data_IF_070976779552
#
_entry.id   IF_070976779552
#
_cell.length_a   1.000
_cell.length_b   1.000
_cell.length_c   1.000
_cell.angle_alpha   90.00
_cell.angle_beta   90.00
_cell.angle_gamma   90.00
#
_symmetry.space_group_name_H-M   'P 1'
#
loop_
_entity.id
_entity.type
_entity.pdbx_description
1 polymer ?
#
# COMPACT_ATOMS: atom_id res chain seq x y z
N UNK A 1 -17.66 1.86 -1.78
CA UNK A 1 -16.32 0.85 -1.20
C UNK A 1 -15.62 0.03 -2.35
N UNK A 2 -15.95 -0.30 -3.41
CA UNK A 2 -15.40 -1.16 -4.56
C UNK A 2 -14.45 -0.04 -5.58
N UNK A 3 -13.40 1.07 -4.65
CA UNK A 3 -12.92 1.23 -5.47
C UNK A 3 -11.49 0.30 -5.35
N UNK A 4 -11.77 -1.18 -5.69
CA UNK A 4 -10.98 -2.04 -5.98
C UNK A 4 -10.86 -1.48 -7.40
N UNK A 5 -9.15 -0.83 -7.58
CA UNK A 5 -8.82 -0.60 -8.75
C UNK A 5 -8.79 -1.94 -9.57
N UNK A 6 -9.57 -1.98 -11.03
CA UNK A 6 -9.16 -2.84 -11.56
C UNK A 6 -7.83 -2.85 -12.69
N UNK A 7 -7.21 -3.90 -12.68
CA UNK A 7 -6.27 -2.75 -13.90
C UNK A 7 -6.47 -4.15 -14.97
N UNK A 8 -7.68 -4.23 -15.74
CA UNK A 8 -7.30 -5.37 -16.34
C UNK A 8 -5.78 -4.94 -17.18
N UNK A 9 -4.99 -6.50 -17.45
CA UNK A 9 -4.29 -6.80 -17.61
C UNK A 9 -3.11 -5.83 -18.27
N UNK A 10 -3.66 -4.99 -19.18
CA UNK A 10 -3.01 -4.69 -20.42
C UNK A 10 -2.73 -3.17 -20.67
N UNK A 11 -3.30 -2.46 -20.08
CA UNK A 11 -3.06 -0.80 -20.13
C UNK A 11 -1.99 0.43 -19.60
N UNK A 12 -1.35 -0.15 -18.16
CA UNK A 12 -0.34 0.90 -17.72
C UNK A 12 0.83 0.50 -17.37
N UNK A 13 1.38 -0.43 -17.44
CA UNK A 13 2.82 -0.52 -17.41
C UNK A 13 3.27 -1.00 -18.69
N UNK A 14 2.51 -1.92 -19.38
CA UNK A 14 2.65 -1.86 -21.24
C UNK A 14 2.87 -1.03 -21.85
N UNK A 15 2.22 0.47 -21.97
CA UNK A 15 2.09 0.97 -22.66
C UNK A 15 2.94 2.22 -22.41
N UNK A 16 3.81 2.81 -21.36
CA UNK A 16 4.72 3.53 -21.24
C UNK A 16 5.72 3.23 -21.88
N UNK A 17 6.54 4.27 -22.63
CA UNK A 17 8.01 3.66 -23.35
C UNK A 17 8.91 3.29 -22.85
N UNK A 18 9.63 2.41 -22.99
CA UNK A 18 10.96 2.32 -22.58
C UNK A 18 11.72 3.09 -21.64
N UNK A 19 12.16 3.12 -20.39
CA UNK A 19 12.65 4.10 -20.00
C UNK A 19 12.23 5.65 -19.35
N UNK A 20 10.74 5.37 -19.43
CA UNK A 20 9.90 6.45 -18.85
C UNK A 20 10.32 6.85 -17.59
N UNK A 21 9.90 8.03 -17.01
CA UNK A 21 9.98 8.60 -15.72
C UNK A 21 8.70 8.35 -15.36
N UNK A 22 8.40 7.72 -13.88
CA UNK A 22 7.41 7.77 -13.13
C UNK A 22 7.67 7.92 -11.85
N UNK A 23 7.05 9.59 -11.28
CA UNK A 23 6.36 10.12 -10.25
C UNK A 23 5.97 9.21 -9.19
N UNK A 24 6.86 8.84 -7.89
CA UNK A 24 6.13 8.47 -6.69
C UNK A 24 7.35 9.07 -5.52
N UNK A 25 6.64 8.93 -4.40
CA UNK A 25 7.22 8.78 -3.15
C UNK A 25 7.22 7.55 -2.58
N UNK A 26 6.61 6.96 -3.08
CA UNK A 26 6.48 5.70 -1.86
C UNK A 26 7.14 4.36 -1.78
N UNK A 27 8.32 4.28 -1.60
CA UNK A 27 9.22 3.10 -2.34
C UNK A 27 8.41 1.51 -1.76
N UNK A 28 7.35 1.50 -1.42
CA UNK A 28 6.35 0.38 -1.79
C UNK A 28 6.22 0.12 -3.06
N UNK A 29 5.52 1.46 -3.61
CA UNK A 29 5.21 1.36 -5.29
C UNK A 29 6.41 1.46 -6.17
N UNK A 30 7.40 2.03 -5.35
CA UNK A 30 8.52 2.02 -6.32
C UNK A 30 9.13 0.32 -7.15
N UNK A 31 9.24 -0.46 -5.26
CA UNK A 31 9.74 -1.48 -5.67
C UNK A 31 8.88 -2.59 -6.50
N UNK A 32 7.41 -2.64 -5.94
CA UNK A 32 6.35 -3.36 -7.08
C UNK A 32 6.33 -2.92 -8.72
N UNK A 33 6.87 -1.40 -8.99
CA UNK A 33 6.71 -1.38 -10.22
C UNK A 33 7.77 -1.76 -10.82
N UNK A 34 9.31 -1.20 -10.51
CA UNK A 34 10.68 -1.98 -10.65
C UNK A 34 11.39 -3.17 -11.30
N UNK A 35 10.12 -4.66 -10.15
CA UNK A 35 10.58 -5.37 -10.01
C UNK A 35 9.82 -5.90 -11.40
N UNK A 36 8.27 -5.15 -12.15
CA UNK A 36 7.99 -5.81 -13.39
C UNK A 36 8.34 -5.01 -14.58
N UNK A 37 9.06 -3.69 -14.45
CA UNK A 37 9.05 -2.74 -15.39
C UNK A 37 10.70 -2.28 -14.46
N UNK A 38 11.80 -2.67 -14.71
CA UNK A 38 13.04 -2.03 -14.36
C UNK A 38 13.64 -1.48 -15.63
N UNK A 39 13.05 -1.15 -16.85
CA UNK A 39 13.65 -0.03 -17.57
C UNK A 39 13.10 1.58 -17.19
N UNK A 40 12.19 1.45 -16.28
CA UNK A 40 11.74 2.56 -15.81
C UNK A 40 13.05 3.40 -14.71
N UNK A 41 12.17 5.07 -14.63
CA UNK A 41 13.09 5.96 -14.29
C UNK A 41 12.03 6.18 -12.77
N UNK A 42 12.30 5.74 -11.84
CA UNK A 42 11.68 6.25 -10.77
C UNK A 42 12.08 7.57 -9.97
N UNK A 43 11.49 8.57 -10.07
CA UNK A 43 11.72 10.26 -9.43
C UNK A 43 10.80 10.41 -8.28
N UNK A 44 11.71 11.26 -7.18
CA UNK A 44 10.83 11.48 -6.21
C UNK A 44 9.47 12.14 -5.99
N UNK A 45 8.61 12.59 -6.41
CA UNK A 45 7.23 13.24 -6.28
C UNK A 45 6.29 13.62 -4.92
N UNK A 46 6.63 14.72 -4.46
CA UNK A 46 6.24 15.78 -3.59
C UNK A 46 5.15 16.70 -4.48
N UNK A 47 4.41 17.18 -2.94
CA UNK A 47 3.15 17.84 -2.74
C UNK A 47 1.67 17.73 -2.78
N UNK A 48 0.68 18.31 -2.53
CA UNK A 48 -0.67 18.19 -2.67
C UNK A 48 -0.71 17.44 -4.14
N UNK A 49 -1.93 17.19 -3.98
CA UNK A 49 -2.50 16.48 -5.48
C UNK A 49 -2.04 17.24 -6.74
N UNK A 50 -2.69 18.30 -6.20
CA UNK A 50 -2.63 20.09 -7.09
C UNK A 50 -1.44 19.66 -8.26
N UNK A 51 -0.63 19.99 -6.66
CA UNK A 51 1.10 20.70 -7.12
C UNK A 51 1.74 19.18 -8.18
N UNK A 52 1.09 17.57 -7.46
CA UNK A 52 1.49 16.83 -8.56
C UNK A 52 0.97 16.22 -9.57
N UNK A 53 0.04 17.04 -9.77
CA UNK A 53 -0.65 16.96 -11.46
C UNK A 53 0.20 18.15 -12.53
N UNK A 54 0.20 18.99 -11.53
CA UNK A 54 0.97 20.79 -12.50
C UNK A 54 2.10 19.96 -12.80
N UNK A 55 3.10 19.08 -12.13
CA UNK A 55 4.43 18.59 -12.28
C UNK A 55 4.05 17.55 -13.46
N UNK A 56 3.10 16.95 -13.76
CA UNK A 56 3.11 16.00 -14.79
C UNK A 56 2.48 16.90 -16.07
N UNK A 57 1.66 17.66 -16.10
CA UNK A 57 0.97 18.81 -16.93
C UNK A 57 2.82 19.50 -17.31
N UNK A 58 2.97 19.64 -16.76
CA UNK A 58 4.37 20.43 -16.78
C UNK A 58 5.61 19.65 -17.50
N UNK A 59 5.63 18.27 -18.01
CA UNK A 59 6.14 17.29 -18.50
C UNK A 59 7.82 17.02 -17.87
N UNK A 60 7.23 16.98 -16.58
CA UNK A 60 8.66 16.66 -15.55
C UNK A 60 8.41 15.14 -15.60
N UNK A 61 7.19 14.51 -15.41
CA UNK A 61 6.70 12.80 -15.78
C UNK A 61 6.23 12.99 -16.64
N UNK A 62 6.84 11.69 -16.96
CA UNK A 62 5.48 10.82 -18.03
C UNK A 62 4.36 10.39 -17.12
N UNK A 63 4.45 9.72 -16.21
CA UNK A 63 3.24 9.26 -15.53
C UNK A 63 3.29 9.30 -13.78
N UNK A 64 2.58 9.72 -13.18
CA UNK A 64 2.70 9.41 -11.78
C UNK A 64 1.38 8.87 -11.14
N UNK A 65 1.76 8.08 -9.87
CA UNK A 65 0.97 7.37 -9.01
C UNK A 65 0.36 7.96 -7.94
N UNK A 66 -0.50 8.24 -8.16
CA UNK A 66 -1.73 8.98 -6.57
C UNK A 66 -2.33 7.85 -6.39
N UNK A 67 -3.26 8.15 -5.23
CA UNK A 67 -4.10 7.45 -4.60
C UNK A 67 -5.53 7.66 -5.24
N UNK A 68 -6.25 6.87 -6.41
CA UNK A 68 -7.50 7.09 -7.30
C UNK A 68 -8.86 7.60 -6.29
N UNK A 69 -8.83 7.71 -4.44
CA UNK A 69 -9.79 8.04 -3.74
C UNK A 69 -9.37 9.50 -3.37
N UNK A 70 -8.04 10.27 -3.54
CA UNK A 70 -7.60 11.42 -3.68
C UNK A 70 -8.58 11.95 -4.41
N UNK A 71 -8.31 11.75 -5.60
CA UNK A 71 -8.24 12.37 -6.74
C UNK A 71 -9.96 12.63 -7.07
N UNK A 72 -10.91 11.25 -6.83
CA UNK A 72 -11.89 11.35 -6.90
C UNK A 72 -12.63 12.15 -6.26
N UNK A 73 -12.16 12.31 -4.57
CA UNK A 73 -12.89 12.91 -3.98
C UNK A 73 -12.47 14.53 -4.21
N UNK A 74 -11.36 14.89 -4.83
CA UNK A 74 -11.63 16.15 -5.18
C UNK A 74 -11.62 16.51 -6.72
N UNK A 75 -12.70 15.72 -6.96
CA UNK A 75 -13.09 16.36 -8.59
C UNK A 75 -12.17 16.08 -9.93
N UNK A 76 -11.19 15.12 -9.74
CA UNK A 76 -10.22 14.81 -10.65
C UNK A 76 -10.26 13.66 -11.12
N UNK A 77 -11.79 12.68 -11.52
CA UNK A 77 -11.85 11.33 -11.72
C UNK A 77 -11.55 11.57 -13.22
N UNK A 78 -11.33 12.74 -14.23
CA UNK A 78 -11.22 12.69 -15.35
C UNK A 78 -9.61 12.74 -15.89
N UNK A 79 -8.70 12.79 -14.33
CA UNK A 79 -7.33 12.55 -14.44
C UNK A 79 -7.08 11.37 -14.22
N UNK A 80 -7.34 10.25 -14.09
CA UNK A 80 -7.63 8.96 -13.75
C UNK A 80 -7.74 8.35 -15.10
N UNK A 81 -6.02 8.02 -15.68
CA UNK A 81 -5.75 7.66 -16.82
C UNK A 81 -6.01 5.78 -16.56
N UNK A 82 -5.75 5.76 -15.57
CA UNK A 82 -6.12 4.42 -15.14
C UNK A 82 -5.72 3.53 -13.56
N UNK A 83 -6.19 2.62 -13.57
CA UNK A 83 -6.18 2.27 -11.85
C UNK A 83 -5.87 1.11 -11.94
N UNK A 84 -4.97 1.19 -10.66
CA UNK A 84 -4.12 -0.36 -10.50
C UNK A 84 -4.76 -1.18 -9.48
N UNK A 85 -4.52 -2.59 -10.06
CA UNK A 85 -5.28 -3.94 -8.92
C UNK A 85 -4.67 -3.46 -8.04
N UNK A 86 -5.23 -4.75 -7.14
CA UNK A 86 -4.47 -5.14 -6.01
C UNK A 86 -3.30 -6.37 -6.20
N UNK A 87 -3.59 -6.83 -7.47
CA UNK A 87 -3.21 -8.49 -7.81
C UNK A 87 -2.48 -7.63 -8.38
N UNK A 88 -1.44 -6.17 -8.82
CA UNK A 88 -0.66 -5.57 -9.55
C UNK A 88 0.36 -5.15 -8.96
N UNK A 89 -0.58 -4.54 -7.68
CA UNK A 89 0.47 -3.79 -6.98
C UNK A 89 -0.12 -3.96 -5.20
N UNK A 90 0.00 -4.48 -4.35
CA UNK A 90 -0.51 -4.49 -3.18
C UNK A 90 -0.37 -3.09 -2.39
N UNK A 91 -1.31 -2.33 -1.67
CA UNK A 91 -1.41 -1.52 -1.05
C UNK A 91 -0.67 -1.37 0.36
N UNK A 92 0.03 -0.03 0.97
CA UNK A 92 -0.58 0.11 2.25
C UNK A 92 -1.01 -0.21 3.41
N UNK A 93 -0.55 -1.43 4.51
CA UNK A 93 -2.22 -1.82 5.35
C UNK A 93 -2.77 -1.09 5.87
N UNK A 94 -3.72 -1.22 5.75
CA UNK A 94 -5.22 -0.09 6.31
C UNK A 94 -5.55 1.03 5.15
N UNK A 95 -4.74 0.62 3.91
CA UNK A 95 -4.80 1.93 2.28
C UNK A 95 -7.10 1.83 2.36
N UNK A 96 -7.27 2.93 2.42
CA UNK A 96 -8.84 3.11 2.20
C UNK A 96 -9.66 3.22 3.56
N UNK A 97 -8.79 3.04 4.55
CA UNK A 97 -9.52 3.15 5.81
C UNK A 97 -9.49 4.03 6.69
N UNK A 98 -10.72 4.49 6.58
CA UNK A 98 -10.69 6.01 7.70
C UNK A 98 -10.49 5.89 9.34
N UNK A 99 -9.70 5.86 9.78
CA UNK A 99 -9.24 5.79 11.00
C UNK A 99 -9.34 7.26 12.17
N UNK A 100 -10.40 7.10 13.22
CA UNK A 100 -10.98 8.21 14.05
C UNK A 100 -10.18 8.23 15.50
N UNK A 101 -8.94 9.07 15.59
CA UNK A 101 -8.41 9.47 17.17
C UNK A 101 -9.10 9.95 17.87
N UNK A 102 -9.38 9.36 19.22
CA UNK A 102 -9.84 9.57 20.08
C UNK A 102 -9.02 9.80 21.52
N UNK A 103 -9.39 10.25 22.49
CA UNK A 103 -8.53 10.38 24.19
C UNK A 103 -9.22 8.57 24.38
N UNK A 104 -7.89 7.82 24.89
CA UNK A 104 -7.96 6.75 25.35
C UNK A 104 -9.47 6.59 26.44
N UNK A 105 -9.04 7.68 27.26
CA UNK A 105 -10.12 7.38 28.62
C UNK A 105 -11.34 8.05 28.30
N UNK A 106 -11.86 8.72 27.20
CA UNK A 106 -12.94 9.44 26.65
C UNK A 106 -14.23 8.73 26.54
N UNK A 107 -14.50 7.71 27.19
CA UNK A 107 -15.66 7.07 27.09
C UNK A 107 -17.38 7.90 26.41
N UNK A 108 -17.44 9.23 26.70
CA UNK A 108 -18.66 9.54 25.71
C UNK A 108 -18.10 9.79 24.79
N UNK A 109 -17.08 9.76 23.74
CA UNK A 109 -16.73 10.26 22.58
C UNK A 109 -16.74 8.68 22.14
N UNK A 110 -16.50 7.28 22.95
CA UNK A 110 -15.94 6.23 22.72
C UNK A 110 -17.44 5.54 22.15
N UNK A 111 -18.21 5.91 22.57
CA UNK A 111 -20.15 5.78 22.17
C UNK A 111 -20.17 6.83 21.35
N UNK A 112 -20.16 7.73 21.11
CA UNK A 112 -20.39 8.33 20.04
C UNK A 112 -20.28 7.84 18.63
N UNK A 113 -19.06 7.36 18.52
CA UNK A 113 -18.06 6.74 17.54
C UNK A 113 -18.49 5.41 16.96
N UNK A 114 -18.77 4.39 18.12
CA UNK A 114 -18.93 3.23 17.98
C UNK A 114 -20.08 3.03 16.66
N UNK A 115 -21.30 3.61 16.45
CA UNK A 115 -21.67 3.47 15.48
C UNK A 115 -21.22 3.40 14.07
N UNK A 116 -20.32 4.44 14.23
CA UNK A 116 -18.91 4.29 12.89
C UNK A 116 -18.22 3.15 12.58
N UNK A 117 -18.06 2.27 13.75
CA UNK A 117 -17.36 0.80 13.57
C UNK A 117 -17.73 0.13 12.36
N UNK A 118 -17.40 -0.87 11.45
CA UNK A 118 -17.40 -1.12 10.52
C UNK A 118 -16.39 -2.19 10.81
N UNK A 119 -16.88 -3.80 10.87
CA UNK A 119 -16.39 -5.09 11.51
C UNK A 119 -15.58 -5.87 10.32
N UNK A 120 -16.26 -5.18 9.00
CA UNK A 120 -15.13 -6.32 8.29
C UNK A 120 -14.06 -5.42 7.93
N UNK A 121 -14.45 -3.88 8.14
CA UNK A 121 -12.99 -3.37 7.84
C UNK A 121 -12.21 -3.00 9.08
N UNK A 122 -12.56 -3.09 10.59
CA UNK A 122 -11.68 -3.81 11.43
C UNK A 122 -11.08 -4.80 11.51
N UNK A 123 -11.68 -5.86 11.23
CA UNK A 123 -11.09 -7.09 10.97
C UNK A 123 -9.55 -7.14 10.10
N UNK A 124 -9.87 -6.65 8.80
CA UNK A 124 -9.02 -6.67 7.78
C UNK A 124 -7.81 -6.23 7.98
N UNK A 125 -8.04 -4.40 8.91
CA UNK A 125 -6.81 -3.26 9.03
C UNK A 125 -6.08 -4.21 10.51
N UNK A 126 -6.96 -4.70 11.41
CA UNK A 126 -6.65 -5.58 12.27
C UNK A 126 -5.59 -6.56 12.15
N UNK A 127 -5.69 -7.40 11.03
CA UNK A 127 -4.37 -8.44 10.26
C UNK A 127 -3.63 -7.29 9.66
N UNK A 128 -3.73 -6.16 8.93
CA UNK A 128 -2.69 -5.65 8.05
C UNK A 128 -2.30 -5.28 8.96
N UNK A 129 -2.50 -4.26 10.24
CA UNK A 129 -1.69 -3.71 11.14
C UNK A 129 -0.71 -4.66 11.94
N UNK A 130 -1.44 -5.68 12.29
CA UNK A 130 -0.74 -6.54 12.72
C UNK A 130 0.58 -7.46 12.15
N UNK A 131 0.60 -7.49 10.72
CA UNK A 131 1.61 -7.55 9.98
C UNK A 131 2.96 -6.46 9.89
N UNK A 132 2.08 -5.25 9.83
CA UNK A 132 2.83 -3.97 9.57
C UNK A 132 3.81 -3.91 10.34
N UNK A 133 3.10 -3.81 11.56
CA UNK A 133 3.88 -3.46 12.97
C UNK A 133 4.92 -4.97 13.71
N UNK A 134 4.80 -5.89 13.41
CA UNK A 134 5.44 -7.52 13.78
C UNK A 134 6.85 -7.20 12.59
N UNK A 135 6.55 -6.01 11.57
CA UNK A 135 7.92 -5.66 10.60
C UNK A 135 8.58 -4.43 10.79
N UNK A 136 7.94 -3.81 11.75
CA UNK A 136 8.30 -2.30 12.12
C UNK A 136 8.24 -1.48 11.42
N UNK A 137 7.10 -1.80 10.23
CA UNK A 137 6.87 -0.82 9.23
C UNK A 137 6.39 0.25 9.72
N UNK A 138 6.63 1.48 8.75
CA UNK A 138 6.63 3.00 8.93
C UNK A 138 6.39 3.85 7.39
N UNK A 139 5.91 4.40 7.13
CA UNK A 139 5.67 5.11 5.88
C UNK A 139 6.68 5.00 4.71
N UNK A 140 8.21 4.84 5.71
CA UNK A 140 8.93 4.95 4.00
C UNK A 140 9.76 3.38 4.44
N UNK A 141 9.07 2.59 4.32
CA UNK A 141 9.47 1.01 4.24
C UNK A 141 8.66 0.65 2.97
N UNK A 142 9.62 -0.37 2.30
CA UNK A 142 8.48 -0.95 1.39
C UNK A 142 7.92 -2.46 1.38
N UNK A 143 6.63 -1.89 2.72
CA UNK A 143 5.73 -3.15 3.13
C UNK A 143 4.37 -3.02 1.98
N UNK A 144 4.21 -3.59 1.85
CA UNK A 144 2.41 -3.99 1.42
C UNK A 144 1.57 -5.01 2.03
N UNK A 145 0.29 -5.04 1.80
CA UNK A 145 -0.21 -6.11 2.13
C UNK A 145 -2.13 -5.85 2.28
N UNK A 146 -2.77 -6.64 2.17
CA UNK A 146 -4.17 -7.14 1.53
C UNK A 146 -4.87 -8.06 1.82
N UNK A 147 -6.07 -7.77 3.39
CA UNK A 147 -6.66 -8.25 3.35
C UNK A 147 -8.08 -8.30 3.12
N UNK A 148 -8.54 -9.72 2.62
CA UNK A 148 -9.74 -10.20 1.98
C UNK A 148 -11.01 -10.98 2.85
N UNK A 149 -12.47 -10.62 2.78
CA UNK A 149 -13.04 -11.51 3.87
C UNK A 149 -13.65 -12.38 3.19
N UNK A 150 -13.33 -13.69 3.25
CA UNK A 150 -14.07 -14.57 2.10
C UNK A 150 -15.00 -15.35 3.23
N UNK A 151 -15.93 -14.84 3.53
CA UNK A 151 -16.87 -15.49 4.37
C UNK A 151 -16.47 -15.45 5.50
N UNK A 152 -16.77 -16.52 6.92
CA UNK A 152 -15.49 -16.56 8.04
C UNK A 152 -14.41 -16.33 7.75
N UNK A 153 -14.04 -16.77 6.83
CA UNK A 153 -12.34 -16.45 6.88
C UNK A 153 -11.75 -15.34 6.46
N UNK A 154 -10.36 -14.97 6.53
CA UNK A 154 -9.65 -13.79 6.57
C UNK A 154 -8.51 -14.14 5.48
N UNK A 155 -8.36 -13.98 4.09
CA UNK A 155 -7.47 -13.91 3.07
C UNK A 155 -6.44 -12.99 3.15
N UNK A 156 -4.94 -12.84 4.06
CA UNK A 156 -4.32 -11.82 4.08
C UNK A 156 -3.11 -11.95 3.47
N UNK A 157 -2.32 -10.86 2.55
CA UNK A 157 -1.57 -11.14 1.43
C UNK A 157 -0.20 -9.87 1.98
N UNK A 158 0.57 -10.41 2.26
CA UNK A 158 1.97 -9.25 2.50
C UNK A 158 3.06 -9.33 1.28
N UNK A 159 3.69 -8.36 1.26
CA UNK A 159 5.09 -8.22 0.37
C UNK A 159 6.34 -7.39 1.28
N UNK A 160 7.36 -7.79 1.13
CA UNK A 160 8.56 -6.87 1.31
C UNK A 160 9.42 -6.47 0.13
N UNK A 161 9.40 -5.32 -0.64
CA UNK A 161 10.13 -5.34 -2.16
C UNK A 161 11.42 -4.85 -1.87
N UNK A 162 12.88 -4.65 -2.76
CA UNK A 162 13.28 -3.94 -2.65
C UNK A 162 13.32 -2.72 -3.07
N UNK A 163 13.59 -1.37 -2.67
CA UNK A 163 13.41 -0.03 -3.22
C UNK A 163 13.95 -0.48 -4.87
N UNK A 164 15.26 -1.07 -4.89
CA UNK A 164 15.80 -1.02 -6.45
C UNK A 164 15.32 -2.37 -7.49
N UNK A 165 13.69 -2.85 -7.07
CA UNK A 165 13.25 -3.49 -7.98
C UNK A 165 13.88 -4.84 -8.11
N UNK A 166 14.77 -5.05 -7.63
CA UNK A 166 15.78 -6.16 -7.70
C UNK A 166 15.44 -7.65 -7.04
N UNK A 167 14.49 -7.31 -5.88
CA UNK A 167 13.70 -8.55 -5.11
C UNK A 167 12.36 -8.04 -4.74
N UNK A 168 11.31 -9.07 -4.51
CA UNK A 168 10.26 -8.88 -4.21
C UNK A 168 9.72 -10.15 -3.10
N UNK A 169 9.70 -10.18 -1.97
CA UNK A 169 9.26 -11.15 -1.20
C UNK A 169 7.81 -10.94 -0.50
N UNK A 170 7.17 -12.29 -1.02
CA UNK A 170 5.48 -12.38 -0.95
C UNK A 170 5.39 -13.88 0.17
N UNK A 171 4.53 -13.34 1.00
CA UNK A 171 3.70 -14.45 1.87
C UNK A 171 2.35 -14.06 2.00
N UNK A 172 1.39 -15.43 2.23
CA UNK A 172 -0.01 -14.95 2.00
C UNK A 172 -0.43 -15.97 3.11
N UNK A 173 -1.53 -16.03 4.11
CA UNK A 173 -2.28 -17.04 4.57
C UNK A 173 -3.96 -16.97 4.66
N UNK A 174 -4.72 -17.87 4.55
CA UNK A 174 -5.67 -17.94 4.84
C UNK A 174 -6.35 -18.74 6.52
N UNK A 175 -6.96 -17.78 7.07
CA UNK A 175 -7.70 -18.60 8.21
C UNK A 175 -8.84 -17.30 9.10
N UNK A 176 -9.55 -18.56 10.49
CA UNK A 176 -10.27 -17.35 10.89
C UNK A 176 -10.39 -16.07 10.75
N UNK A 177 -11.29 -15.70 10.72
CA UNK A 177 -11.54 -14.17 10.52
C UNK A 177 -10.99 -13.81 12.26
N UNK A 178 -11.83 -14.15 13.19
CA UNK A 178 -11.25 -14.07 14.46
C UNK A 178 -9.86 -14.14 14.80
N UNK A 179 -8.97 -14.80 14.51
CA UNK A 179 -7.75 -15.15 14.36
C UNK A 179 -6.72 -14.05 13.60
N UNK A 180 -7.14 -13.09 13.31
CA UNK A 180 -6.92 -11.84 12.21
C UNK A 180 -5.48 -10.95 12.70
N UNK A 181 -5.29 -10.85 14.12
CA UNK A 181 -4.13 -10.48 14.52
C UNK A 181 -3.13 -11.80 14.37
N UNK A 182 -3.47 -12.63 14.95
CA UNK A 182 -2.49 -13.99 14.92
C UNK A 182 -1.80 -14.22 12.81
N UNK A 183 -2.77 -13.70 12.11
CA UNK A 183 -2.62 -14.17 10.91
C UNK A 183 -1.74 -13.63 10.30
N UNK A 184 -1.77 -12.10 10.95
CA UNK A 184 -0.94 -10.68 10.69
C UNK A 184 0.46 -11.23 10.98
N UNK A 185 0.32 -11.70 12.21
CA UNK A 185 2.35 -12.19 12.72
C UNK A 185 2.69 -13.01 11.91
N UNK A 186 1.84 -14.52 11.72
CA UNK A 186 2.59 -15.28 10.94
C UNK A 186 2.88 -14.85 9.24
N UNK A 187 2.26 -14.23 8.34
CA UNK A 187 2.56 -13.45 7.30
C UNK A 187 3.61 -12.87 7.38
N UNK A 188 3.94 -11.71 8.32
CA UNK A 188 5.30 -11.24 9.01
C UNK A 188 6.49 -12.03 8.94
N UNK A 189 6.18 -13.32 10.12
CA UNK A 189 7.24 -14.25 10.07
C UNK A 189 7.43 -15.00 8.83
N UNK A 190 7.02 -15.01 8.04
CA UNK A 190 6.55 -16.49 6.54
C UNK A 190 7.58 -15.20 5.92
N UNK A 191 7.34 -13.74 5.93
CA UNK A 191 8.11 -12.56 5.03
C UNK A 191 9.72 -12.49 5.81
N UNK A 192 9.62 -12.54 6.76
CA UNK A 192 11.05 -12.65 7.35
C UNK A 192 12.19 -13.63 7.23
N UNK A 193 11.33 -15.14 7.40
CA UNK A 193 11.78 -16.62 6.85
C UNK A 193 12.33 -16.41 5.62
N UNK A 194 11.97 -16.02 4.48
CA UNK A 194 12.21 -15.91 3.54
C UNK A 194 13.13 -14.73 3.51
N UNK A 195 13.93 -14.15 4.32
CA UNK A 195 14.92 -13.01 3.52
C UNK A 195 14.56 -11.33 4.15
N UNK A 196 13.27 -11.06 4.20
CA UNK A 196 12.54 -9.82 3.85
C UNK A 196 13.16 -9.02 4.75
N UNK A 197 14.07 -9.11 6.51
CA UNK A 197 15.28 -8.72 7.51
C UNK A 197 16.24 -7.88 6.42
N UNK A 198 17.01 -8.89 5.62
CA UNK A 198 18.15 -8.17 5.32
C UNK A 198 17.40 -6.69 4.27
N UNK A 199 16.31 -6.64 3.47
CA UNK A 199 15.56 -5.33 2.68
C UNK A 199 15.21 -4.61 3.79
N UNK A 200 14.64 -4.83 5.06
CA UNK A 200 14.36 -3.93 5.51
C UNK A 200 15.28 -3.32 6.74
N UNK A 201 16.78 -4.24 7.02
CA UNK A 201 17.78 -3.22 7.27
C UNK A 201 18.39 -2.83 6.26
N UNK A 202 17.97 -2.70 5.13
CA UNK A 202 19.13 -1.46 4.35
C UNK A 202 18.08 -0.94 4.20
N UNK A 203 17.21 -0.41 4.06
CA UNK A 203 16.09 0.59 4.22
C UNK A 203 16.06 1.44 5.45
N UNK A 204 16.52 0.92 6.33
CA UNK A 204 16.56 1.48 7.85
C UNK A 204 17.85 2.51 8.28
N UNK A 205 18.69 1.51 7.69
CA UNK A 205 20.61 2.00 7.46
C UNK A 205 20.09 3.22 6.75
N UNK A 206 20.05 2.81 5.61
CA UNK A 206 19.96 4.56 4.99
C UNK A 206 18.96 5.29 5.59
N UNK A 207 17.99 5.48 6.22
CA UNK A 207 16.96 6.36 6.67
C UNK A 207 18.09 7.27 7.39
N UNK A 208 19.06 6.65 8.61
CA UNK A 208 19.70 7.48 9.47
C UNK A 208 18.74 7.61 10.61
N UNK A 209 19.04 7.59 12.16
CA UNK A 209 18.12 7.91 13.18
C UNK A 209 17.67 9.06 13.00
N UNK A 210 16.22 8.77 12.93
CA UNK A 210 15.70 10.57 13.42
C UNK A 210 15.55 10.54 14.68
#
# INVERSE_FOLDING_TARGET
>A
RDAACDWSSDVCSSDLPLGSIVGTSSLRRQAQLLTRRPDLQIRFLRGNVNTRLAKLDAGEYDAIILAAAGLIRLGFEDRITSVISVEDSLPAGGQGAVGIECRTADREIHALLKPLDHHDTDVRVTAERALNKHLNGGCQVPIACYAVLEGENLWLRGLVGDPDGGNLITAQVRGPQRDATALGIQVAEALLDKGAGAILQKVYGEAGPQ
#
